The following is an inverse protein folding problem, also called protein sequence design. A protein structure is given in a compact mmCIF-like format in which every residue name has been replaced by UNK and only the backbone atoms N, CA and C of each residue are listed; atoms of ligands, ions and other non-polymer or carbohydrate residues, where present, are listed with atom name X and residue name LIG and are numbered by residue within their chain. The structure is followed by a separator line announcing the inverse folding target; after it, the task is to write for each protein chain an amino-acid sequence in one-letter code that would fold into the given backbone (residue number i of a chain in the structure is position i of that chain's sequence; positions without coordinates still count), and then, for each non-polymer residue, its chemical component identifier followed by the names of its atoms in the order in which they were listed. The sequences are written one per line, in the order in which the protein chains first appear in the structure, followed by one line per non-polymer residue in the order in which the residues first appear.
data_IF_690808497297
#
_entry.id   IF_690808497297
#
_cell.length_a   1.000
_cell.length_b   1.000
_cell.length_c   1.000
_cell.angle_alpha   90.00
_cell.angle_beta   90.00
_cell.angle_gamma   90.00
#
_symmetry.space_group_name_H-M   'P 1'
#
loop_
_entity.id
_entity.type
_entity.pdbx_description
1 polymer ?
#
# COMPACT_ATOMS: atom_id res chain seq x y z
N UNK A 1 12.03 -7.75 -22.93
CA UNK A 1 11.12 -6.47 -23.03
C UNK A 1 11.95 -5.47 -22.31
N UNK A 2 11.46 -4.20 -23.19
CA UNK A 2 12.30 -2.93 -22.45
C UNK A 2 11.57 -2.64 -21.19
N UNK A 3 11.97 -2.31 -20.23
CA UNK A 3 12.03 -1.28 -19.18
C UNK A 3 11.19 0.20 -19.43
N UNK A 4 9.65 -0.06 -18.46
CA UNK A 4 9.07 1.19 -18.48
C UNK A 4 10.07 2.37 -18.20
N UNK A 5 9.40 3.28 -19.27
CA UNK A 5 10.23 4.81 -18.80
C UNK A 5 9.11 5.99 -19.00
N UNK A 6 9.65 6.63 -17.46
CA UNK A 6 8.73 7.92 -17.35
C UNK A 6 9.56 9.38 -18.30
N UNK A 7 8.82 10.10 -18.16
CA UNK A 7 9.00 11.53 -19.00
C UNK A 7 7.92 12.15 -18.89
N UNK A 8 8.07 13.27 -17.74
CA UNK A 8 7.43 14.41 -17.18
C UNK A 8 7.92 15.86 -17.45
N UNK A 9 8.68 15.97 -18.18
CA UNK A 9 9.56 17.08 -19.00
C UNK A 9 10.15 17.61 -17.71
N UNK A 10 10.37 16.76 -16.52
CA UNK A 10 10.95 17.36 -15.10
C UNK A 10 11.94 15.87 -14.80
N UNK A 11 13.45 16.29 -14.73
CA UNK A 11 14.17 15.33 -14.13
C UNK A 11 14.18 14.77 -12.94
N UNK A 12 14.19 15.25 -11.98
CA UNK A 12 13.54 15.01 -10.49
C UNK A 12 13.01 14.01 -10.38
N UNK A 13 11.37 14.02 -10.71
CA UNK A 13 10.61 12.88 -11.17
C UNK A 13 10.71 11.90 -11.98
N UNK A 14 11.40 11.74 -12.86
CA UNK A 14 11.85 10.87 -14.05
C UNK A 14 13.15 9.67 -13.65
N UNK A 15 14.11 10.95 -13.16
CA UNK A 15 15.32 10.25 -12.38
C UNK A 15 14.35 8.90 -11.34
N UNK A 16 13.84 9.60 -10.62
CA UNK A 16 13.26 8.77 -9.19
C UNK A 16 12.17 8.15 -9.57
N UNK A 17 11.81 7.88 -10.41
CA UNK A 17 10.93 6.94 -11.47
C UNK A 17 11.98 5.67 -12.19
N UNK A 18 13.15 6.20 -12.63
CA UNK A 18 14.20 5.27 -13.25
C UNK A 18 14.73 4.55 -12.04
N UNK A 19 14.82 5.28 -11.21
CA UNK A 19 15.90 4.44 -9.36
C UNK A 19 15.16 3.71 -8.72
N UNK A 20 13.69 3.83 -8.74
CA UNK A 20 12.28 2.95 -8.37
C UNK A 20 12.53 1.60 -9.12
N UNK A 21 12.56 1.91 -10.32
CA UNK A 21 12.62 0.60 -11.38
C UNK A 21 13.86 -0.52 -11.38
N UNK A 22 14.83 0.42 -11.13
CA UNK A 22 16.09 -0.40 -11.22
C UNK A 22 15.97 -0.73 -9.54
N UNK A 23 15.59 0.43 -8.62
CA UNK A 23 15.40 -0.64 -6.90
C UNK A 23 15.16 -1.77 -7.05
N UNK A 24 13.70 -2.05 -7.42
CA UNK A 24 12.69 -3.10 -7.60
C UNK A 24 13.38 -4.76 -8.31
N UNK A 25 14.24 -4.29 -9.41
CA UNK A 25 14.57 -4.95 -10.30
C UNK A 25 16.17 -5.64 -9.03
N UNK A 26 16.62 -4.92 -8.35
CA UNK A 26 17.71 -4.99 -7.65
C UNK A 26 17.79 -5.72 -6.35
N UNK A 27 16.32 -5.53 -6.08
CA UNK A 27 15.61 -6.55 -4.50
C UNK A 27 15.22 -8.05 -5.26
N UNK A 28 15.51 -8.66 -6.30
CA UNK A 28 15.06 -10.12 -7.08
C UNK A 28 16.05 -10.78 -6.16
N UNK A 29 16.31 -11.91 -5.79
CA UNK A 29 17.32 -12.69 -5.34
C UNK A 29 16.52 -14.10 -5.57
N UNK A 30 17.46 -14.98 -6.07
CA UNK A 30 16.75 -16.31 -6.39
C UNK A 30 15.33 -16.73 -7.24
N UNK A 31 14.82 -15.73 -7.91
CA UNK A 31 13.57 -15.49 -8.69
C UNK A 31 12.31 -15.67 -7.50
N UNK A 32 12.68 -14.47 -6.05
CA UNK A 32 11.76 -14.05 -5.46
C UNK A 32 12.49 -12.78 -5.38
N UNK A 33 11.42 -11.60 -4.51
CA UNK A 33 11.65 -10.56 -4.21
C UNK A 33 12.20 -10.43 -2.32
N UNK A 34 13.18 -9.92 -2.52
CA UNK A 34 13.82 -9.71 -0.70
C UNK A 34 13.57 -8.42 -0.15
N UNK A 35 13.07 -7.96 0.94
CA UNK A 35 12.39 -7.24 1.71
C UNK A 35 14.02 -5.64 1.84
N UNK A 36 15.00 -5.70 1.47
CA UNK A 36 15.72 -5.13 1.23
C UNK A 36 17.40 -5.76 1.64
N UNK A 37 18.53 -4.70 1.17
CA UNK A 37 20.05 -5.07 1.29
C UNK A 37 20.34 -5.64 2.89
N UNK A 38 19.29 -5.40 4.14
CA UNK A 38 20.07 -5.27 5.49
C UNK A 38 19.09 -6.56 5.53
N UNK A 39 18.23 -6.86 4.71
CA UNK A 39 17.24 -8.25 4.93
C UNK A 39 17.18 -8.39 3.56
N UNK A 40 17.99 -9.75 3.28
CA UNK A 40 18.04 -10.56 1.98
C UNK A 40 17.05 -11.70 2.51
N UNK A 41 15.66 -11.50 2.89
CA UNK A 41 15.04 -12.48 3.22
C UNK A 41 13.39 -11.97 2.69
N UNK A 42 12.69 -13.19 2.05
CA UNK A 42 11.51 -12.70 1.51
C UNK A 42 10.07 -12.65 3.39
N UNK A 43 9.67 -11.77 3.30
CA UNK A 43 8.54 -11.51 4.32
C UNK A 43 7.27 -10.85 3.56
N UNK A 44 6.23 -11.57 4.25
CA UNK A 44 4.82 -11.96 4.04
C UNK A 44 4.45 -10.27 3.79
N UNK A 45 4.73 -9.22 4.52
CA UNK A 45 4.61 -7.76 4.73
C UNK A 45 4.69 -7.08 3.51
N UNK A 46 6.25 -6.97 3.49
CA UNK A 46 7.40 -6.53 2.36
C UNK A 46 6.91 -6.70 1.00
N UNK A 47 7.00 -8.06 1.19
CA UNK A 47 6.80 -8.72 -0.66
C UNK A 47 5.08 -8.22 -0.89
N UNK A 48 4.01 -8.42 -0.40
CA UNK A 48 2.56 -8.15 -0.36
C UNK A 48 2.48 -6.83 -0.51
N UNK A 49 2.72 -5.45 0.19
CA UNK A 49 2.88 -4.45 -0.10
C UNK A 49 3.47 -4.00 -1.66
N UNK A 50 5.04 -4.15 -1.55
CA UNK A 50 5.59 -3.79 -2.50
C UNK A 50 5.07 -4.32 -3.97
N UNK A 51 4.25 -5.72 -4.45
CA UNK A 51 3.18 -6.47 -5.19
C UNK A 51 2.18 -5.05 -5.20
N UNK A 52 1.71 -5.16 -4.47
CA UNK A 52 0.31 -4.29 -4.40
C UNK A 52 0.77 -2.87 -5.12
N UNK A 53 1.86 -1.99 -4.55
CA UNK A 53 2.23 -0.70 -4.94
C UNK A 53 3.12 -1.08 -6.42
N UNK A 54 3.04 -1.95 -7.05
CA UNK A 54 3.21 -1.68 -8.34
C UNK A 54 4.09 -3.30 -9.08
N UNK A 55 5.43 -3.64 -8.16
CA UNK A 55 5.64 -4.51 -8.52
C UNK A 55 5.15 -6.02 -8.49
N UNK A 56 3.55 -6.28 -8.47
CA UNK A 56 2.87 -6.76 -9.60
C UNK A 56 3.10 -7.00 -10.99
N UNK A 57 2.93 -5.43 -11.60
CA UNK A 57 3.16 -5.19 -12.68
C UNK A 57 3.79 -5.57 -13.27
N UNK A 58 5.41 -5.11 -12.67
CA UNK A 58 6.24 -4.53 -13.33
C UNK A 58 7.03 -6.29 -13.46
N UNK A 59 6.64 -7.33 -12.24
CA UNK A 59 7.40 -8.52 -12.64
C UNK A 59 6.46 -9.27 -12.18
N UNK A 60 5.19 -9.98 -12.50
CA UNK A 60 4.51 -10.69 -12.49
C UNK A 60 4.70 -12.18 -12.09
N UNK A 61 5.75 -12.67 -12.76
CA UNK A 61 6.19 -13.82 -12.28
C UNK A 61 6.84 -13.89 -11.43
N UNK A 62 7.87 -13.32 -10.87
CA UNK A 62 8.55 -12.90 -9.55
C UNK A 62 7.30 -12.76 -8.37
N UNK A 63 6.10 -11.60 -8.19
CA UNK A 63 5.10 -11.95 -7.67
C UNK A 63 4.91 -12.96 -7.33
N UNK A 64 4.25 -13.90 -8.38
CA UNK A 64 3.60 -15.18 -8.35
C UNK A 64 4.38 -16.07 -7.27
N UNK A 65 5.76 -16.18 -7.64
CA UNK A 65 6.74 -17.14 -6.74
C UNK A 65 7.17 -16.45 -5.55
N UNK A 66 7.16 -15.47 -5.36
CA UNK A 66 7.49 -14.68 -3.97
C UNK A 66 5.89 -14.80 -3.11
N UNK A 67 4.94 -14.67 -3.98
CA UNK A 67 3.65 -15.27 -2.69
C UNK A 67 4.06 -17.10 -2.80
N UNK A 68 4.03 -17.43 -3.48
CA UNK A 68 3.80 -19.02 -3.19
C UNK A 68 5.00 -19.27 -2.32
N UNK A 69 6.42 -19.07 -1.91
CA UNK A 69 7.07 -18.92 -1.29
C UNK A 69 6.77 -18.45 0.43
N UNK A 70 6.09 -17.40 0.19
CA UNK A 70 5.61 -17.18 1.69
C UNK A 70 4.40 -17.43 2.38
N UNK A 71 3.74 -18.54 1.46
CA UNK A 71 2.60 -19.13 2.13
C UNK A 71 3.26 -20.24 3.05
N UNK A 72 2.45 -20.37 4.56
CA UNK A 72 2.47 -21.27 5.49
C UNK A 72 2.37 -22.62 4.66
N UNK A 73 3.19 -23.52 5.76
CA UNK A 73 2.71 -25.24 5.58
C UNK A 73 1.83 -25.39 6.26
N UNK A 74 0.61 -25.22 5.83
CA UNK A 74 -0.71 -25.88 6.70
C UNK A 74 -1.89 -24.36 6.06
N UNK A 75 -1.67 -24.18 4.97
CA UNK A 75 -2.59 -23.26 3.77
C UNK A 75 -3.25 -22.00 4.55
N UNK A 76 -2.33 -21.10 5.28
CA UNK A 76 -2.84 -19.71 5.30
C UNK A 76 -1.66 -18.82 5.26
N UNK A 77 -1.60 -17.41 5.01
CA UNK A 77 -0.65 -16.97 5.29
C UNK A 77 0.31 -16.86 6.32
N UNK A 78 1.71 -16.87 6.10
CA UNK A 78 2.55 -16.94 7.13
C UNK A 78 2.48 -15.71 7.87
N UNK A 79 2.75 -15.69 9.09
CA UNK A 79 3.15 -14.48 9.88
C UNK A 79 4.59 -14.86 10.33
N UNK A 80 5.02 -13.43 9.73
CA UNK A 80 6.13 -12.95 9.97
C UNK A 80 6.57 -12.57 11.04
N UNK A 81 8.04 -13.20 11.49
CA UNK A 81 8.30 -13.09 13.25
C UNK A 81 9.17 -11.38 13.55
N UNK A 82 8.73 -11.19 14.43
CA UNK A 82 9.37 -9.57 14.48
C UNK A 82 10.30 -9.87 16.11
N UNK A 83 11.47 -9.28 16.11
CA UNK A 83 12.56 -9.34 17.54
C UNK A 83 11.54 -8.50 18.83
N UNK A 84 10.70 -7.68 18.76
CA UNK A 84 10.05 -7.10 19.59
C UNK A 84 8.69 -7.62 20.23
N UNK A 85 7.92 -8.34 19.49
CA UNK A 85 6.67 -8.46 19.96
C UNK A 85 6.46 -10.02 19.64
N UNK A 86 7.19 -10.58 18.50
CA UNK A 86 7.39 -11.95 18.42
C UNK A 86 6.45 -12.59 17.02
N UNK A 87 5.58 -13.09 17.08
CA UNK A 87 4.73 -13.66 15.97
C UNK A 87 3.34 -13.77 16.37
N UNK A 88 2.28 -14.36 15.54
CA UNK A 88 1.10 -14.54 15.60
C UNK A 88 1.01 -15.36 17.42
N UNK A 89 -0.23 -15.01 18.17
CA UNK A 89 -1.29 -14.16 17.38
C UNK A 89 -1.13 -12.64 17.72
N UNK A 90 0.29 -12.35 18.44
CA UNK A 90 0.25 -10.71 18.41
C UNK A 90 1.03 -9.79 17.25
N UNK A 91 1.27 -10.12 16.18
CA UNK A 91 1.39 -10.10 14.91
C UNK A 91 -0.32 -10.81 14.50
N UNK A 92 -0.41 -10.11 13.72
CA UNK A 92 -1.77 -10.67 12.87
C UNK A 92 -2.29 -9.65 11.53
N UNK A 93 -1.06 -9.64 11.28
CA UNK A 93 -1.24 -8.71 9.63
C UNK A 93 -0.97 -9.57 8.66
N UNK A 94 -0.97 -11.04 8.59
CA UNK A 94 -0.57 -11.67 7.78
C UNK A 94 -1.68 -11.75 6.12
N UNK A 95 -2.55 -11.21 7.06
CA UNK A 95 -3.93 -11.48 5.72
C UNK A 95 -3.22 -10.29 4.88
N UNK A 96 -2.25 -9.54 4.95
CA UNK A 96 -2.01 -8.52 3.69
C UNK A 96 -1.35 -9.41 2.69
N UNK A 97 -0.85 -10.84 2.46
CA UNK A 97 -1.00 -11.71 1.83
C UNK A 97 -1.87 -12.01 0.84
N UNK A 98 -3.26 -11.76 1.51
CA UNK A 98 -4.51 -11.56 0.05
C UNK A 98 -4.49 -10.25 -0.31
N UNK A 99 -3.98 -9.44 -0.69
CA UNK A 99 -3.46 -7.84 -0.94
C UNK A 99 -2.79 -8.42 -2.28
N UNK A 100 -1.27 -8.68 -2.05
CA UNK A 100 -0.23 -9.21 -3.03
C UNK A 100 -1.00 -10.19 -3.50
N UNK A 101 -1.90 -11.23 -3.54
CA UNK A 101 -2.26 -12.35 -3.83
C UNK A 101 -3.32 -11.30 -5.06
N UNK A 102 -3.65 -10.76 -4.75
CA UNK A 102 -5.22 -9.92 -5.72
C UNK A 102 -4.09 -9.25 -6.30
N UNK A 103 -2.99 -8.29 -6.75
CA UNK A 103 -2.45 -7.98 -7.29
C UNK A 103 -1.69 -8.81 -8.16
N UNK A 104 -1.49 -9.81 -7.74
CA UNK A 104 -0.42 -10.73 -8.73
C UNK A 104 -1.82 -11.24 -9.89
N UNK A 105 -3.30 -11.84 -9.28
CA UNK A 105 -3.80 -12.04 -10.16
C UNK A 105 -4.26 -11.00 -11.16
N UNK A 106 -5.05 -9.77 -10.76
CA UNK A 106 -4.94 -8.57 -11.71
C UNK A 106 -3.32 -8.71 -12.92
N UNK A 107 -2.28 -8.98 -12.15
CA UNK A 107 -1.70 -8.94 -13.22
C UNK A 107 -1.37 -10.06 -14.48
N UNK A 108 -1.61 -11.22 -13.75
CA UNK A 108 -1.13 -12.41 -14.95
C UNK A 108 -2.44 -12.80 -15.21
N UNK A 109 -3.68 -12.64 -14.66
CA UNK A 109 -5.27 -13.27 -15.34
C UNK A 109 -4.96 -14.64 -14.74
N UNK A 110 -4.21 -15.00 -14.07
CA UNK A 110 -3.75 -17.02 -13.85
C UNK A 110 -5.16 -17.27 -12.92
N UNK A 111 -6.10 -17.80 -13.21
CA UNK A 111 -7.62 -18.34 -12.04
C UNK A 111 -6.73 -19.11 -11.43
N UNK A 112 -5.89 -20.30 -11.64
CA UNK A 112 -5.41 -21.63 -11.11
C UNK A 112 -4.86 -20.69 -9.66
N UNK A 113 -4.16 -19.74 -9.82
CA UNK A 113 -3.27 -18.87 -8.71
C UNK A 113 -4.62 -18.06 -7.73
N UNK A 114 -5.47 -17.46 -8.85
CA UNK A 114 -6.46 -17.46 -7.88
C UNK A 114 -7.67 -18.04 -7.34
N UNK A 115 -7.60 -19.47 -7.66
CA UNK A 115 -7.86 -20.17 -7.26
C UNK A 115 -7.21 -20.78 -5.67
N UNK A 116 -5.68 -20.93 -5.99
CA UNK A 116 -5.64 -21.02 -4.48
C UNK A 116 -4.99 -19.98 -3.70
N UNK A 117 -4.69 -18.70 -3.86
CA UNK A 117 -4.64 -17.83 -2.93
C UNK A 117 -6.13 -17.60 -2.32
N UNK A 118 -7.36 -17.29 -3.16
CA UNK A 118 -8.58 -17.72 -2.74
C UNK A 118 -8.74 -18.51 -1.47
N UNK A 119 -7.63 -20.03 -1.46
CA UNK A 119 -8.21 -20.77 -0.31
C UNK A 119 -7.40 -20.58 0.75
N UNK A 120 -5.90 -19.73 0.38
CA UNK A 120 -5.31 -19.54 1.11
C UNK A 120 -5.48 -18.55 2.31
N UNK A 121 -6.54 -17.54 1.74
CA UNK A 121 -6.99 -16.49 2.13
C UNK A 121 -8.26 -16.77 3.21
N UNK A 122 -8.93 -18.09 2.78
CA UNK A 122 -10.30 -17.94 3.40
C UNK A 122 -9.92 -18.29 4.96
N UNK A 123 -9.13 -19.47 4.83
CA UNK A 123 -7.66 -20.54 5.99
C UNK A 123 -7.77 -19.54 6.82
N UNK A 124 -6.63 -18.40 6.30
CA UNK A 124 -6.36 -17.47 6.85
C UNK A 124 -6.97 -16.34 7.97
N UNK A 125 -8.32 -15.85 7.40
CA UNK A 125 -9.62 -15.27 7.98
C UNK A 125 -10.87 -15.90 9.32
N UNK A 126 -10.66 -17.36 8.71
CA UNK A 126 -10.54 -18.24 9.74
C UNK A 126 -10.49 -18.84 10.33
N UNK A 127 -9.13 -18.90 10.28
CA UNK A 127 -7.77 -18.74 11.26
C UNK A 127 -8.05 -17.51 12.64
N UNK A 128 -8.17 -16.24 11.82
CA UNK A 128 -8.41 -14.90 12.64
C UNK A 128 -9.33 -15.24 13.37
N UNK A 129 -10.75 -15.51 12.75
CA UNK A 129 -11.52 -15.46 13.64
C UNK A 129 -12.12 -16.01 14.93
N UNK A 130 -11.49 -16.95 14.96
CA UNK A 130 -11.42 -18.46 15.82
C UNK A 130 -10.26 -17.89 17.24
N UNK A 131 -9.13 -16.80 16.34
CA UNK A 131 -8.37 -16.96 17.56
C UNK A 131 -7.78 -15.28 18.22
N UNK A 132 -8.54 -14.67 16.96
CA UNK A 132 -8.05 -12.62 17.66
C UNK A 132 -9.13 -11.95 17.60
N UNK A 133 -10.65 -12.50 16.71
CA UNK A 133 -11.77 -11.65 16.53
C UNK A 133 -12.38 -11.72 18.28
N UNK A 134 -12.69 -10.70 18.43
CA UNK A 134 -13.14 -10.02 20.00
C UNK A 134 -15.21 -10.00 19.29
N UNK A 135 -15.86 -9.96 18.58
CA UNK A 135 -16.75 -9.82 17.76
C UNK A 135 -17.04 -8.90 17.46
N UNK A 136 -16.12 -7.64 17.05
CA UNK A 136 -16.32 -6.66 16.19
C UNK A 136 -14.93 -6.29 15.65
N UNK A 137 -13.49 -6.36 16.34
CA UNK A 137 -12.58 -6.02 15.38
C UNK A 137 -11.57 -7.38 15.91
N UNK A 138 -10.43 -7.29 14.93
CA UNK A 138 -9.49 -8.09 15.20
C UNK A 138 -8.37 -7.57 16.06
N UNK A 139 -7.67 -8.26 17.09
CA UNK A 139 -6.60 -7.92 18.19
C UNK A 139 -5.53 -8.49 17.15
N UNK A 140 -4.39 -7.74 17.41
CA UNK A 140 -2.72 -7.29 17.24
C UNK A 140 -2.59 -5.89 17.19
N UNK A 141 -1.03 -5.85 17.17
CA UNK A 141 -0.22 -4.97 16.62
C UNK A 141 -1.08 -4.11 15.51
N UNK A 142 -0.26 -2.97 15.25
CA UNK A 142 -0.79 -2.50 13.76
C UNK A 142 0.31 -3.25 12.80
N UNK A 143 -0.08 -3.10 11.62
CA UNK A 143 0.84 -3.31 10.44
C UNK A 143 1.84 -2.78 10.41
N UNK A 144 2.99 -3.38 10.55
CA UNK A 144 4.74 -3.10 10.27
C UNK A 144 5.19 -2.28 11.52
N UNK A 145 4.34 -2.24 12.54
CA UNK A 145 4.77 -1.22 13.79
C UNK A 145 5.56 -2.08 14.53
N UNK A 146 6.15 -3.22 14.37
CA UNK A 146 6.25 -4.41 15.97
C UNK A 146 7.50 -3.95 16.13
N UNK A 147 7.92 -2.56 16.62
CA UNK A 147 8.83 -1.98 17.26
C UNK A 147 7.99 -1.30 18.65
N UNK A 148 9.23 -1.22 20.04
CA UNK A 148 9.26 -0.72 21.03
C UNK A 148 8.61 1.27 20.99
N UNK A 149 9.42 1.44 19.75
CA UNK A 149 9.15 2.89 19.42
C UNK A 149 7.79 3.13 19.12
N UNK A 150 6.99 2.13 18.63
CA UNK A 150 5.82 2.64 17.89
C UNK A 150 4.80 3.01 18.83
N UNK A 151 5.37 2.56 19.87
CA UNK A 151 3.79 2.28 21.35
C UNK A 151 4.94 2.81 22.77
N UNK A 152 3.49 3.34 23.80
CA UNK A 152 4.31 3.91 24.68
C UNK A 152 4.65 2.80 25.75
N UNK A 153 5.74 3.30 26.53
CA UNK A 153 6.74 2.48 27.46
C UNK A 153 5.27 1.65 28.12
N UNK A 154 4.94 1.47 28.42
CA UNK A 154 3.97 0.51 29.26
C UNK A 154 3.92 -0.85 28.51
N UNK A 155 4.45 -0.91 26.93
CA UNK A 155 4.01 -1.66 26.25
C UNK A 155 6.16 -2.48 25.71
N UNK A 156 6.59 -1.58 26.17
CA UNK A 156 7.69 -1.99 25.88
C UNK A 156 8.14 -3.84 26.02
N UNK A 157 8.50 -4.29 25.14
CA UNK A 157 8.47 -5.57 25.19
C UNK A 157 7.83 -6.22 25.80
N UNK A 158 6.40 -6.18 25.64
CA UNK A 158 5.54 -6.56 26.10
C UNK A 158 4.23 -6.86 24.78
N UNK A 159 4.67 -8.08 23.77
CA UNK A 159 4.23 -8.45 22.64
C UNK A 159 2.97 -8.56 22.89
N UNK A 160 2.97 -9.28 24.35
CA UNK A 160 1.02 -9.85 24.97
C UNK A 160 -0.20 -8.36 24.86
N UNK A 161 0.83 -7.72 25.76
CA UNK A 161 0.33 -6.42 25.61
C UNK A 161 -0.32 -5.56 24.47
N UNK A 162 0.39 -5.81 23.57
CA UNK A 162 0.40 -5.14 22.17
C UNK A 162 -0.29 -5.88 20.98
N UNK A 163 -0.91 -7.57 21.21
CA UNK A 163 -1.04 -8.02 21.23
C UNK A 163 -2.84 -8.56 21.42
N UNK A 164 -2.78 -7.26 22.06
CA UNK A 164 -4.22 -7.24 22.80
C UNK A 164 -4.85 -5.92 22.06
N UNK A 165 -4.17 -5.48 21.96
CA UNK A 165 -4.69 -3.94 20.95
C UNK A 165 -5.48 -4.59 19.71
N UNK A 166 -6.42 -3.89 19.24
CA UNK A 166 -7.38 -3.57 17.96
C UNK A 166 -6.84 -2.24 16.84
N UNK A 167 -5.87 -2.62 16.27
CA UNK A 167 -5.33 -1.79 15.24
C UNK A 167 -5.99 -1.45 14.17
N UNK A 168 -5.72 0.08 13.69
CA UNK A 168 -6.19 0.58 12.60
C UNK A 168 -5.85 -0.67 11.01
N UNK A 169 -4.86 -0.08 11.02
CA UNK A 169 -4.21 -1.08 9.50
C UNK A 169 -3.95 -2.55 9.99
N UNK A 170 -4.54 -3.17 10.66
CA UNK A 170 -4.72 -4.44 10.95
C UNK A 170 -6.35 -5.18 10.91
N UNK A 171 -7.14 -4.01 11.32
CA UNK A 171 -8.50 -4.32 11.04
C UNK A 171 -9.01 -3.73 9.44
N UNK A 172 -8.57 -2.48 8.80
CA UNK A 172 -8.27 -2.33 7.35
C UNK A 172 -7.70 -3.62 6.68
N UNK A 173 -6.80 -4.49 6.85
CA UNK A 173 -6.24 -5.37 6.32
C UNK A 173 -7.17 -6.62 6.42
N UNK A 174 -7.96 -7.07 7.67
CA UNK A 174 -8.87 -7.97 7.67
C UNK A 174 -10.41 -7.46 6.93
N UNK A 175 -10.40 -6.48 6.89
CA UNK A 175 -11.70 -6.06 5.71
C UNK A 175 -11.29 -5.92 4.71
N UNK A 176 -10.29 -5.92 3.81
CA UNK A 176 -9.84 -6.11 2.69
C UNK A 176 -9.56 -6.99 2.29
N UNK A 177 -9.17 -8.16 3.37
CA UNK A 177 -9.19 -9.30 3.41
C UNK A 177 -10.58 -10.13 2.68
N UNK A 178 -11.40 -9.72 3.60
CA UNK A 178 -13.34 -10.11 3.20
C UNK A 178 -13.77 -9.58 2.19
N UNK A 179 -13.27 -8.23 1.66
CA UNK A 179 -13.44 -7.53 0.23
C UNK A 179 -13.09 -8.48 -1.02
N UNK A 180 -11.72 -8.93 -0.87
CA UNK A 180 -11.32 -10.06 -1.95
C UNK A 180 -11.45 -11.12 -1.95
N UNK A 181 -11.97 -11.86 -0.97
CA UNK A 181 -12.36 -12.87 -1.28
C UNK A 181 -13.99 -13.21 -1.65
N UNK A 182 -14.50 -11.93 -1.23
CA UNK A 182 -15.75 -12.03 -1.55
C UNK A 182 -15.77 -11.67 -3.19
N UNK A 183 -14.24 -11.02 -3.81
CA UNK A 183 -14.36 -10.87 -5.18
C UNK A 183 -14.12 -12.24 -5.91
N UNK A 184 -12.91 -12.84 -5.44
CA UNK A 184 -12.33 -13.77 -5.76
C UNK A 184 -13.41 -15.00 -5.64
N UNK A 185 -14.36 -15.25 -4.91
CA UNK A 185 -15.39 -16.30 -4.59
C UNK A 185 -16.86 -15.85 -5.97
N UNK A 186 -16.43 -14.77 -5.78
CA UNK A 186 -17.58 -14.12 -7.24
C UNK A 186 -16.74 -14.38 -8.84
N UNK A 187 -15.94 -14.71 -8.99
CA UNK A 187 -14.78 -14.94 -9.92
C UNK A 187 -14.31 -16.59 -10.53
N UNK A 188 -14.91 -17.20 -9.12
CA UNK A 188 -14.64 -18.45 -9.20
C UNK A 188 -15.91 -19.22 -9.33
N UNK A 189 -17.37 -18.48 -9.48
CA UNK A 189 -18.20 -18.66 -9.51
C UNK A 189 -18.50 -19.54 -8.22
N UNK A 190 -18.33 -19.02 -6.83
CA UNK A 190 -18.60 -19.81 -5.35
C UNK A 190 -19.26 -18.39 -4.63
N UNK A 191 -20.20 -18.68 -3.84
CA UNK A 191 -21.30 -17.69 -2.94
C UNK A 191 -20.46 -16.73 -2.49
N UNK A 192 -20.18 -15.18 -2.71
CA UNK A 192 -19.78 -14.12 -2.17
C UNK A 192 -20.21 -13.59 -0.89
N UNK A 193 -21.20 -14.06 -1.09
CA UNK A 193 -22.21 -12.91 0.64
C UNK A 193 -21.31 -13.35 1.68
N UNK A 194 -21.30 -14.21 2.45
CA UNK A 194 -20.69 -14.48 3.60
C UNK A 194 -19.31 -13.95 3.75
N UNK A 195 -18.74 -13.72 3.12
CA UNK A 195 -17.92 -12.52 2.96
C UNK A 195 -18.00 -11.60 2.84
N UNK A 196 -18.40 -11.16 1.98
CA UNK A 196 -19.61 -9.22 2.06
C UNK A 196 -20.18 -8.84 3.12
N UNK A 197 -21.25 -9.78 3.86
CA UNK A 197 -21.79 -9.20 5.28
C UNK A 197 -21.15 -9.67 6.11
N UNK A 198 -19.20 -9.90 6.68
CA UNK A 198 -18.29 -10.11 7.21
C UNK A 198 -17.46 -8.16 6.67
N UNK A 199 -17.23 -8.52 5.58
CA UNK A 199 -16.57 -7.02 5.13
C UNK A 199 -17.48 -5.85 5.96
N UNK A 200 -19.02 -6.11 5.34
CA UNK A 200 -19.67 -4.97 5.91
C UNK A 200 -19.89 -4.74 7.46
N UNK A 201 -19.53 -5.98 7.91
CA UNK A 201 -19.87 -5.79 9.58
C UNK A 201 -18.60 -5.26 10.16
N UNK A 202 -17.53 -5.63 9.79
CA UNK A 202 -15.79 -5.23 10.33
C UNK A 202 -15.99 -3.67 10.01
N UNK A 203 -16.23 -2.97 8.54
CA UNK A 203 -16.27 -1.77 8.49
C UNK A 203 -16.99 -0.93 8.99
N UNK A 204 -18.48 -1.59 9.52
CA UNK A 204 -19.06 -0.58 10.51
C UNK A 204 -18.39 -0.67 12.34
N UNK A 205 -17.70 -1.80 12.43
CA UNK A 205 -17.16 -1.67 13.86
C UNK A 205 -15.87 -0.71 13.74
N UNK A 206 -15.39 -0.74 12.42
CA UNK A 206 -14.20 0.05 12.64
C UNK A 206 -14.32 1.34 12.78
N UNK A 207 -15.39 2.05 11.65
CA UNK A 207 -16.32 3.32 12.20
C UNK A 207 -16.43 3.90 13.09
N UNK A 208 -17.29 2.44 14.10
CA UNK A 208 -17.89 2.70 15.69
C UNK A 208 -16.92 3.08 16.51
N UNK A 209 -15.97 2.14 16.74
CA UNK A 209 -14.65 2.31 17.28
C UNK A 209 -13.55 2.93 17.01
N UNK A 210 -13.41 3.71 15.89
CA UNK A 210 -11.65 3.52 15.72
C UNK A 210 -12.25 5.00 15.37
N UNK A 211 -13.52 5.37 14.66
CA UNK A 211 -13.36 6.63 14.36
C UNK A 211 -13.42 8.17 15.30
N UNK A 212 -12.77 9.05 15.48
CA UNK A 212 -12.87 9.87 16.13
C UNK A 212 -13.89 11.03 15.40
N UNK A 213 -14.46 11.38 15.47
CA UNK A 213 -15.24 12.51 14.72
C UNK A 213 -15.20 13.95 14.73
N UNK A 214 -14.52 13.82 16.33
CA UNK A 214 -13.70 15.95 17.00
C UNK A 214 -13.05 15.64 16.80
N UNK A 215 -11.91 14.93 15.89
CA UNK A 215 -10.73 14.97 15.73
C UNK A 215 -10.91 15.09 14.24
N UNK A 216 -11.35 14.56 13.76
CA UNK A 216 -11.67 13.94 11.89
C UNK A 216 -10.48 12.83 11.27
N UNK A 217 -10.42 11.94 12.40
CA UNK A 217 -9.30 11.38 11.75
C UNK A 217 -9.69 9.97 12.66
N UNK A 218 -8.98 8.56 11.96
CA UNK A 218 -9.48 7.39 13.03
C UNK A 218 -7.79 7.47 14.56
N UNK A 219 -8.33 6.63 15.15
CA UNK A 219 -7.76 6.63 16.13
C UNK A 219 -6.61 5.13 15.83
N UNK A 220 -5.02 5.31 16.22
CA UNK A 220 -4.05 4.40 16.09
C UNK A 220 -4.73 2.91 16.47
N UNK A 221 -5.11 2.56 17.54
CA UNK A 221 -5.50 1.85 17.89
C UNK A 221 -6.83 2.12 19.26
N UNK A 222 -7.52 0.44 19.19
CA UNK A 222 -7.98 0.14 20.52
C UNK A 222 -7.57 -0.05 21.94
N UNK A 223 -7.06 -0.09 23.17
CA UNK A 223 -6.86 -1.11 23.91
C UNK A 223 -7.40 -1.99 24.44
N UNK A 224 -6.65 -2.77 25.23
CA UNK A 224 -7.36 -4.20 26.24
C UNK A 224 -8.36 -3.49 26.79
N UNK A 225 -8.65 -2.71 26.90
CA UNK A 225 -10.18 -2.00 27.87
C UNK A 225 -11.11 -1.35 26.89
N UNK A 226 -10.75 -1.04 25.59
CA UNK A 226 -11.95 -0.34 24.72
C UNK A 226 -11.88 0.94 24.77
N UNK A 227 -10.23 1.44 25.15
CA UNK A 227 -10.43 2.85 25.23
C UNK A 227 -9.07 3.28 23.76
N UNK A 228 -10.24 4.26 23.00
CA UNK A 228 -9.25 4.19 21.48
C UNK A 228 -7.92 5.33 21.98
N UNK A 229 -6.50 4.91 21.30
CA UNK A 229 -5.65 6.00 21.33
C UNK A 229 -5.90 7.61 20.85
N UNK A 230 -4.94 8.13 21.54
CA UNK A 230 -4.88 9.78 21.29
C UNK A 230 -4.20 9.92 19.55
N UNK A 231 -3.52 9.18 19.06
CA UNK A 231 -2.47 8.86 18.27
C UNK A 231 -3.35 8.77 16.87
N UNK A 232 -2.84 8.75 15.74
CA UNK A 232 -3.18 8.12 14.38
C UNK A 232 -1.96 7.77 13.57
N UNK A 233 -1.91 6.33 12.69
CA UNK A 233 -0.74 6.05 12.11
C UNK A 233 -1.40 6.62 10.28
N UNK A 234 -0.14 6.45 9.67
CA UNK A 234 -0.08 6.70 8.16
C UNK A 234 -0.78 5.82 7.37
N UNK A 235 -0.16 4.37 7.81
CA UNK A 235 -0.81 3.55 6.87
C UNK A 235 -2.15 3.17 7.20
N UNK A 236 -2.57 2.86 8.47
CA UNK A 236 -4.10 2.69 8.61
C UNK A 236 -4.77 3.68 7.78
N UNK A 237 -4.58 4.77 7.93
CA UNK A 237 -5.50 5.85 7.71
C UNK A 237 -5.62 5.90 6.19
N UNK A 238 -4.27 5.99 5.51
CA UNK A 238 -4.39 6.04 4.17
C UNK A 238 -4.56 4.54 3.73
N UNK A 239 -4.65 3.91 4.29
CA UNK A 239 -5.50 1.89 3.65
C UNK A 239 -7.18 2.48 3.72
N UNK A 240 -7.44 2.91 4.69
CA UNK A 240 -9.06 3.21 5.11
C UNK A 240 -9.64 3.70 3.87
N UNK A 241 -8.89 5.32 3.57
CA UNK A 241 -9.30 6.18 2.76
C UNK A 241 -9.56 5.41 1.13
N UNK A 242 -8.51 4.75 0.35
CA UNK A 242 -8.06 3.97 -0.40
C UNK A 242 -8.95 3.08 -0.59
N UNK A 243 -8.51 1.66 0.45
CA UNK A 243 -10.02 0.95 0.46
C UNK A 243 -11.89 1.54 0.73
N UNK A 244 -11.82 1.95 0.76
CA UNK A 244 -13.11 3.03 1.19
C UNK A 244 -13.91 2.46 2.40
N UNK A 245 -12.89 2.09 3.66
CA UNK A 245 -13.42 2.40 5.19
C UNK A 245 -13.67 3.28 5.59
N UNK A 246 -12.99 4.64 5.22
CA UNK A 246 -13.33 5.93 5.13
C UNK A 246 -14.52 6.32 4.41
N UNK A 247 -15.83 6.82 4.46
CA UNK A 247 -16.72 7.17 3.78
C UNK A 247 -15.89 8.82 3.03
N UNK A 248 -16.90 9.34 2.24
CA UNK A 248 -16.04 10.27 1.69
C UNK A 248 -16.35 11.57 2.65
N UNK A 249 -17.05 11.34 3.66
CA UNK A 249 -17.17 12.39 4.54
C UNK A 249 -15.97 12.66 5.44
N UNK A 250 -15.50 11.00 5.80
CA UNK A 250 -14.45 10.62 6.67
C UNK A 250 -13.29 10.70 5.93
N UNK A 251 -12.95 10.82 5.04
CA UNK A 251 -12.05 10.64 3.69
C UNK A 251 -11.76 12.47 3.55
N UNK A 252 -12.65 13.24 3.58
CA UNK A 252 -12.27 14.81 3.28
C UNK A 252 -12.08 15.02 4.84
N UNK A 253 -12.24 14.67 6.30
CA UNK A 253 -11.84 15.17 7.41
C UNK A 253 -10.71 14.68 7.83
N UNK A 254 -9.94 13.90 6.85
CA UNK A 254 -8.92 12.50 7.04
C UNK A 254 -7.80 13.91 6.10
N UNK A 255 -8.06 14.35 4.86
CA UNK A 255 -6.76 14.93 4.29
C UNK A 255 -6.89 16.30 4.89
N UNK A 256 -7.95 16.87 6.07
CA UNK A 256 -7.92 18.09 6.30
C UNK A 256 -7.20 18.04 8.02
N UNK A 257 -7.42 17.01 8.40
CA UNK A 257 -6.70 16.73 9.87
C UNK A 257 -5.58 16.16 10.16
N UNK A 258 -5.13 14.87 9.31
CA UNK A 258 -4.36 13.95 9.45
C UNK A 258 -3.02 15.22 8.29
N UNK A 259 -1.85 15.98 8.88
CA UNK A 259 -1.06 16.33 8.34
C UNK A 259 0.59 15.63 8.32
N UNK A 260 0.95 15.32 6.60
CA UNK A 260 2.14 15.33 6.69
C UNK A 260 3.16 16.15 7.25
N UNK A 261 4.29 15.56 7.53
CA UNK A 261 5.65 16.57 8.15
C UNK A 261 6.23 17.49 6.74
N UNK A 262 7.41 18.05 6.79
CA UNK A 262 8.16 18.57 5.84
C UNK A 262 8.37 17.60 4.86
N UNK A 263 8.93 16.40 4.55
CA UNK A 263 9.45 15.31 4.48
C UNK A 263 8.12 14.33 3.40
N UNK A 264 7.35 14.68 4.30
CA UNK A 264 5.49 13.28 4.28
C UNK A 264 5.24 12.66 5.32
N UNK A 265 4.28 11.59 4.61
CA UNK A 265 3.40 11.64 5.38
C UNK A 265 4.37 10.70 6.93
N UNK A 266 4.07 11.09 8.15
CA UNK A 266 4.54 9.95 8.98
C UNK A 266 3.82 8.72 9.53
N UNK A 267 5.12 7.50 10.02
CA UNK A 267 4.35 6.34 10.17
C UNK A 267 3.10 6.53 11.17
N UNK A 268 3.27 7.60 12.91
CA UNK A 268 2.43 7.55 13.65
C UNK A 268 3.22 9.13 13.91
N UNK A 269 1.50 9.53 14.39
CA UNK A 269 1.68 10.98 15.08
C UNK A 269 0.93 11.30 16.06
N UNK A 270 1.08 11.98 16.81
CA UNK A 270 2.57 12.79 17.62
C UNK A 270 2.87 11.97 18.20
N UNK A 271 4.59 11.82 18.08
CA UNK A 271 5.54 10.83 18.52
C UNK A 271 5.14 10.22 19.83
N UNK A 272 5.53 9.58 20.06
CA UNK A 272 5.80 9.02 21.50
C UNK A 272 7.45 10.17 22.28
N UNK A 273 6.60 10.12 23.57
CA UNK A 273 8.76 10.13 24.48
C UNK A 273 9.51 9.11 24.12
N UNK A 274 10.31 9.53 23.90
CA UNK A 274 11.90 8.23 24.35
C UNK A 274 12.19 7.99 25.82
N UNK A 275 11.80 7.14 25.74
CA UNK A 275 11.61 6.31 27.32
C UNK A 275 13.08 5.59 27.48
N UNK A 276 14.07 5.79 26.31
CA UNK A 276 15.14 4.62 26.25
C UNK A 276 16.36 5.64 25.40
N UNK A 277 16.54 7.23 25.68
CA UNK A 277 16.99 8.05 25.28
C UNK A 277 18.75 7.31 24.64
N UNK A 278 19.32 6.67 25.50
CA UNK A 278 21.00 6.15 25.44
C UNK A 278 21.02 4.99 24.97
N UNK A 279 19.85 3.91 24.64
CA UNK A 279 20.04 2.89 23.68
C UNK A 279 20.07 3.52 21.86
N UNK A 280 20.60 4.74 21.40
CA UNK A 280 19.74 4.90 20.44
C UNK A 280 20.30 4.19 18.91
N UNK A 281 19.75 2.82 19.14
CA UNK A 281 19.47 2.29 17.91
C UNK A 281 18.49 2.59 16.97
N UNK A 282 18.79 2.34 15.74
CA UNK A 282 17.11 2.65 15.00
C UNK A 282 16.02 2.14 15.76
N UNK A 283 16.38 0.61 15.66
CA UNK A 283 15.79 0.16 16.29
C UNK A 283 14.54 0.53 17.65
N UNK A 284 15.22 1.37 18.37
CA UNK A 284 14.38 2.36 19.21
C UNK A 284 13.83 3.53 18.70
N UNK A 285 13.45 4.37 17.57
CA UNK A 285 13.09 5.09 16.85
C UNK A 285 12.22 5.17 15.72
N UNK A 286 12.78 4.18 14.93
CA UNK A 286 12.36 4.15 13.21
C UNK A 286 10.61 4.23 12.87
N UNK A 287 9.69 3.71 13.88
CA UNK A 287 8.38 3.58 13.72
C UNK A 287 8.10 4.55 14.68
N UNK A 288 8.40 5.69 14.81
CA UNK A 288 8.35 6.76 15.72
C UNK A 288 8.15 8.06 15.34
N UNK A 289 7.28 8.16 14.39
CA UNK A 289 6.52 9.10 13.34
C UNK A 289 8.28 9.96 12.18
N UNK A 290 8.48 8.44 11.46
CA UNK A 290 9.63 8.45 10.65
C UNK A 290 8.54 8.59 9.07
N UNK A 291 9.40 8.90 8.41
CA UNK A 291 8.51 9.14 6.64
C UNK A 291 9.05 7.56 6.45
N UNK A 292 8.22 6.58 5.85
CA UNK A 292 8.27 5.46 5.25
C UNK A 292 7.48 5.66 3.95
N UNK A 293 8.90 5.43 2.82
CA UNK A 293 7.90 5.94 1.62
C UNK A 293 6.77 4.73 1.02
N UNK A 294 7.00 3.62 1.53
CA UNK A 294 5.51 3.11 1.41
C UNK A 294 4.26 3.39 1.56
N UNK A 295 4.72 4.05 3.09
CA UNK A 295 3.58 4.39 3.75
C UNK A 295 2.86 5.79 2.84
N UNK A 296 4.34 6.56 2.50
CA UNK A 296 4.15 7.82 1.68
C UNK A 296 3.38 7.03 0.16
N UNK A 297 3.79 6.40 -0.18
CA UNK A 297 3.10 6.35 -1.78
C UNK A 297 1.65 5.52 -1.57
N UNK A 298 1.42 4.61 -0.47
CA UNK A 298 -0.25 4.45 -0.67
C UNK A 298 -1.02 5.69 -0.07
N UNK A 299 -0.58 7.14 0.82
CA UNK A 299 -1.08 8.38 1.02
C UNK A 299 -1.63 8.90 -0.24
N UNK A 300 -0.09 8.95 -1.30
CA UNK A 300 -0.45 9.96 -2.17
C UNK A 300 -1.67 8.88 -3.53
N UNK A 301 -1.28 7.65 -3.58
CA UNK A 301 -2.25 6.74 -4.04
C UNK A 301 -4.26 7.53 -3.43
N UNK A 302 -4.22 7.14 -2.23
CA UNK A 302 -5.13 7.41 -1.68
C UNK A 302 -5.40 8.94 -2.15
N UNK A 303 -4.98 9.86 -1.66
CA UNK A 303 -5.41 10.89 -2.28
C UNK A 303 -5.94 11.30 -3.58
N UNK A 304 -4.67 10.71 -4.79
CA UNK A 304 -5.09 10.54 -6.21
C UNK A 304 -6.52 9.97 -6.42
N UNK A 305 -6.87 8.88 -5.94
CA UNK A 305 -8.20 7.86 -6.17
C UNK A 305 -9.31 9.02 -5.19
N UNK A 306 -9.25 10.03 -4.56
CA UNK A 306 -10.01 10.91 -4.43
C UNK A 306 -10.11 12.44 -4.59
N UNK A 307 -9.19 12.50 -5.40
CA UNK A 307 -9.26 13.75 -6.00
C UNK A 307 -8.34 14.99 -5.04
N UNK A 308 -7.79 14.75 -4.10
CA UNK A 308 -7.11 15.19 -3.36
C UNK A 308 -5.73 15.74 -4.04
N UNK A 309 -5.99 16.85 -5.14
CA UNK A 309 -5.13 17.07 -6.03
C UNK A 309 -3.69 17.53 -5.06
N UNK A 310 -3.83 18.81 -4.20
CA UNK A 310 -2.57 19.06 -3.53
C UNK A 310 -1.92 18.19 -2.55
N UNK A 311 -2.71 17.67 -1.91
CA UNK A 311 -2.47 16.32 -1.08
C UNK A 311 -1.12 15.61 -1.92
N UNK A 312 -1.48 14.74 -3.26
CA UNK A 312 -0.60 14.09 -4.26
C UNK A 312 0.39 14.86 -4.56
N UNK A 313 0.37 16.04 -4.94
CA UNK A 313 1.20 16.96 -5.78
C UNK A 313 2.50 16.89 -4.24
N UNK A 314 1.87 17.22 -2.96
CA UNK A 314 2.86 17.20 -2.29
C UNK A 314 3.58 16.11 -1.87
N UNK A 315 3.04 15.31 -1.82
CA UNK A 315 3.40 13.76 -1.41
C UNK A 315 4.66 13.04 -2.90
N UNK A 316 4.07 13.48 -3.90
CA UNK A 316 4.85 12.87 -5.25
C UNK A 316 5.90 13.75 -4.99
N UNK A 317 6.09 15.10 -5.25
CA UNK A 317 6.74 15.94 -4.80
C UNK A 317 7.56 15.80 -3.32
N UNK A 318 7.72 15.23 -2.26
CA UNK A 318 8.14 14.58 -1.55
C UNK A 318 9.18 13.86 -1.76
N UNK A 319 8.49 12.32 -1.88
CA UNK A 319 9.23 11.64 -2.28
C UNK A 319 10.20 11.36 -3.17
N UNK A 320 9.85 12.39 -4.67
CA UNK A 320 10.76 12.36 -5.35
C UNK A 320 12.11 13.37 -5.01
N UNK A 321 12.02 14.64 -4.38
CA UNK A 321 13.14 14.90 -3.21
C UNK A 321 13.84 13.74 -2.25
N UNK A 322 13.21 13.01 -1.99
CA UNK A 322 13.94 12.03 -0.71
C UNK A 322 14.49 10.92 -1.66
N UNK A 323 13.90 10.79 -2.60
CA UNK A 323 14.82 9.88 -3.78
C UNK A 323 15.91 10.20 -4.73
N UNK A 324 16.15 11.66 -4.38
CA UNK A 324 17.41 12.69 -4.53
C UNK A 324 18.21 12.71 -3.35
N UNK A 325 17.90 12.29 -2.54
CA UNK A 325 18.61 12.26 -1.27
C UNK A 325 19.71 10.97 -0.80
N UNK A 326 19.63 9.84 -1.41
CA UNK A 326 20.67 8.70 -1.53
C UNK A 326 20.75 8.31 -3.18
N UNK A 327 21.53 6.90 -3.29
CA UNK A 327 21.59 6.06 -4.13
C UNK A 327 20.88 5.30 -4.20
N UNK A 328 20.27 4.76 -3.14
CA UNK A 328 18.96 3.98 -3.35
C UNK A 328 17.36 4.29 -2.42
N UNK A 329 16.63 3.59 -2.66
CA UNK A 329 15.58 4.46 -1.63
C UNK A 329 15.50 2.99 -0.47
N UNK A 330 15.83 4.14 0.51
CA UNK A 330 15.77 3.80 2.18
C UNK A 330 14.73 3.58 2.59
N UNK A 331 14.84 2.78 3.78
CA UNK A 331 13.77 2.17 4.50
C UNK A 331 12.91 3.31 4.85
N UNK A 332 13.54 4.34 5.53
CA UNK A 332 12.63 5.34 5.91
C UNK A 332 13.66 6.40 6.21
N UNK A 333 13.11 7.91 6.57
CA UNK A 333 13.55 9.07 6.76
C UNK A 333 13.18 9.90 8.12
N UNK A 334 14.09 10.69 8.28
CA UNK A 334 13.46 11.29 9.65
C UNK A 334 12.96 12.78 8.53
N UNK A 335 11.72 13.12 9.40
CA UNK A 335 10.94 13.96 9.31
C UNK A 335 10.96 15.18 9.44
N UNK A 336 11.81 15.42 9.80
CA UNK A 336 12.56 17.34 9.99
C UNK A 336 13.36 17.11 8.72
N UNK A 337 14.82 16.31 8.85
CA UNK A 337 15.80 16.93 7.87
C UNK A 337 15.65 16.22 6.72
N UNK A 338 14.62 14.73 6.29
CA UNK A 338 15.04 14.08 5.49
C UNK A 338 16.15 13.47 5.37
N UNK A 339 16.87 12.94 6.15
CA UNK A 339 17.92 12.25 6.06
C UNK A 339 17.73 10.57 6.36
N UNK A 340 18.19 9.66 5.15
CA UNK A 340 17.75 8.09 5.38
C UNK A 340 18.34 7.43 6.48
N UNK A 341 17.69 6.71 6.75
CA UNK A 341 17.89 5.48 7.37
C UNK A 341 17.82 4.05 7.59
N UNK A 342 17.47 3.14 8.50
CA UNK A 342 16.89 1.67 7.80
C UNK A 342 17.91 0.89 6.87
N UNK A 343 17.92 -0.05 6.25
CA UNK A 343 18.28 -0.51 5.05
C UNK A 343 18.50 0.19 4.52
N UNK A 344 19.58 0.76 3.34
CA UNK A 344 20.28 1.23 2.15
C UNK A 344 19.22 1.56 0.85
N UNK A 345 18.47 -0.09 0.85
CA UNK A 345 17.98 -0.39 -0.31
C UNK A 345 16.52 -1.25 0.60
N UNK A 346 15.54 -0.96 -0.33
CA UNK A 346 14.21 -1.62 0.35
C UNK A 346 13.03 -0.89 -0.46
N UNK A 347 12.83 -2.64 -0.82
CA UNK A 347 11.73 -3.00 -2.02
C UNK A 347 10.09 -2.02 -1.68
N UNK A 348 9.68 -2.09 -0.70
CA UNK A 348 8.62 -1.30 -0.54
C UNK A 348 8.56 0.02 -0.88
N UNK A 349 9.59 0.44 -0.59
CA UNK A 349 10.23 1.96 -0.74
C UNK A 349 10.08 2.03 -1.96
N UNK A 350 11.24 1.61 -2.83
CA UNK A 350 11.01 1.67 -4.30
C UNK A 350 9.39 1.74 -4.61
N UNK A 351 8.93 0.66 -4.48
CA UNK A 351 7.61 0.34 -4.69
C UNK A 351 6.38 1.76 -4.39
N UNK A 352 6.89 2.04 -2.83
CA UNK A 352 5.67 3.52 -2.81
C UNK A 352 5.61 4.36 -4.23
N UNK A 353 7.12 4.77 -4.77
CA UNK A 353 7.35 5.79 -5.83
C UNK A 353 6.71 5.09 -7.07
N UNK A 354 6.25 3.98 -6.95
CA UNK A 354 6.19 3.37 -8.91
C UNK A 354 4.59 3.29 -8.60
N UNK A 355 3.85 2.98 -7.04
CA UNK A 355 2.70 3.85 -6.93
C UNK A 355 2.10 4.78 -7.32
N UNK A 356 2.96 5.90 -7.02
CA UNK A 356 2.29 7.70 -6.98
C UNK A 356 2.22 7.66 -8.84
N UNK A 357 3.14 7.03 -9.25
CA UNK A 357 3.37 7.39 -10.99
C UNK A 357 1.98 6.44 -11.40
N UNK A 358 2.11 5.07 -11.64
CA UNK A 358 1.27 4.36 -11.56
C UNK A 358 -0.36 4.62 -11.37
N UNK A 359 -0.67 4.89 -10.48
CA UNK A 359 -2.26 4.55 -10.12
C UNK A 359 -2.41 6.26 -9.76
N UNK A 360 -1.47 7.15 -9.54
CA UNK A 360 -1.46 8.35 -9.05
C UNK A 360 -1.50 9.64 -10.31
N UNK A 361 -0.32 9.77 -10.58
CA UNK A 361 -0.37 10.71 -11.61
C UNK A 361 -0.75 10.19 -13.59
N UNK A 362 -0.42 8.95 -13.46
CA UNK A 362 -1.52 8.43 -14.85
C UNK A 362 -3.23 7.46 -14.52
N UNK A 363 -3.25 7.78 -12.79
CA UNK A 363 -4.58 7.00 -12.80
C UNK A 363 -4.58 5.89 -13.17
N UNK A 364 -3.88 5.16 -13.06
CA UNK A 364 -4.36 3.40 -13.57
C UNK A 364 -5.41 2.69 -12.51
N UNK A 365 -6.54 1.99 -12.98
CA UNK A 365 -7.00 1.05 -12.27
C UNK A 365 -6.94 -0.71 -13.22
N UNK A 366 -6.93 -1.04 -12.30
CA UNK A 366 -6.88 -2.59 -12.75
C UNK A 366 -7.82 -3.69 -12.38
N UNK A 367 -9.16 -3.64 -12.73
CA UNK A 367 -10.57 -4.30 -12.27
C UNK A 367 -10.48 -5.44 -12.69
N UNK A 368 -9.65 -6.28 -13.69
CA UNK A 368 -9.37 -7.73 -13.98
C UNK A 368 -10.21 -7.70 -15.48
N UNK A 369 -10.52 -6.88 -15.51
CA UNK A 369 -11.26 -6.81 -17.21
C UNK A 369 -11.34 -5.75 -17.82
N UNK A 370 -10.89 -4.52 -17.59
CA UNK A 370 -10.71 -3.18 -18.14
C UNK A 370 -9.84 -2.45 -17.25
N UNK A 371 -8.92 -1.75 -17.94
CA UNK A 371 -7.82 -0.61 -17.44
C UNK A 371 -8.30 0.72 -17.49
N UNK A 372 -8.66 1.12 -16.28
CA UNK A 372 -9.59 2.67 -16.25
C UNK A 372 -7.94 3.92 -16.47
N UNK A 373 -8.80 5.02 -16.24
CA UNK A 373 -7.78 5.85 -16.57
C UNK A 373 -8.37 6.77 -15.12
N UNK A 374 -7.68 7.75 -14.69
CA UNK A 374 -8.36 9.04 -13.45
C UNK A 374 -7.35 9.30 -13.96
N UNK A 375 -6.56 10.25 -14.10
CA UNK A 375 -5.06 10.74 -13.98
C UNK A 375 -5.02 11.71 -12.93
N UNK A 376 -4.24 12.23 -11.92
CA UNK A 376 -4.19 12.99 -11.37
C UNK A 376 -2.34 13.91 -11.56
N UNK A 377 -2.76 15.50 -12.16
CA UNK A 377 -1.36 15.70 -12.40
C UNK A 377 -1.53 17.51 -12.26
N UNK A 378 -0.90 16.97 -10.82
CA UNK A 378 -0.37 18.39 -10.49
C UNK A 378 -0.26 19.97 -11.38
N UNK A 379 -0.46 20.67 -10.97
CA UNK A 379 0.26 21.97 -11.24
C UNK A 379 1.84 22.26 -11.54
N UNK A 380 2.48 22.61 -12.63
CA UNK A 380 3.63 22.30 -12.75
C UNK A 380 4.08 21.22 -14.22
N UNK A 381 3.47 20.24 -14.06
CA UNK A 381 3.68 19.30 -15.06
C UNK A 381 2.05 19.90 -16.12
N UNK A 382 3.04 19.37 -17.33
CA UNK A 382 1.83 19.77 -18.51
C UNK A 382 2.02 18.84 -20.20
N UNK A 383 2.75 17.51 -19.75
CA UNK A 383 3.55 16.50 -20.63
C UNK A 383 3.84 15.27 -19.43
N UNK A 384 3.07 14.23 -20.01
CA UNK A 384 3.60 12.82 -19.30
C UNK A 384 3.75 12.03 -20.60
N UNK A 385 4.73 11.30 -20.31
CA UNK A 385 5.03 10.04 -21.62
C UNK A 385 4.88 9.15 -20.22
N UNK A 386 4.59 7.93 -20.22
CA UNK A 386 4.78 6.81 -19.40
C UNK A 386 4.93 5.36 -20.86
N UNK A 387 6.10 5.19 -20.99
CA UNK A 387 6.24 4.18 -22.31
C UNK A 387 7.40 2.69 -21.36
N UNK A 388 6.63 1.65 -22.34
CA UNK A 388 6.82 0.09 -22.21
C UNK A 388 6.49 -0.45 -20.88
N UNK A 389 5.36 0.17 -20.75
CA UNK A 389 4.67 -0.83 -19.55
C UNK A 389 4.13 -1.71 -20.00
N UNK A 390 4.44 -2.82 -19.78
CA UNK A 390 3.74 -4.20 -19.74
C UNK A 390 2.60 -5.13 -18.95
N UNK A 391 1.39 -4.95 -19.47
CA UNK A 391 0.44 -6.18 -18.51
C UNK A 391 0.01 -7.25 -19.25
N UNK A 392 0.40 -8.45 -18.92
CA UNK A 392 -0.48 -9.52 -19.57
C UNK A 392 0.42 -9.79 -20.90
N UNK A 393 -0.68 -9.65 -21.99
CA UNK A 393 0.28 -9.80 -23.70
C UNK A 393 0.19 -8.31 -24.01
N UNK A 394 0.16 -7.11 -23.40
CA UNK A 394 -0.44 -5.50 -23.70
C UNK A 394 0.92 -5.00 -23.10
N UNK A 395 1.75 -4.34 -24.41
CA UNK A 395 2.10 -3.07 -23.93
C UNK A 395 1.93 -1.45 -24.39
N UNK A 396 1.75 -0.67 -23.23
CA UNK A 396 1.56 0.47 -23.00
C UNK A 396 2.34 1.56 -23.47
N UNK A 397 2.15 2.52 -24.61
CA UNK A 397 2.34 4.11 -23.90
C UNK A 397 1.52 5.01 -24.11
N UNK A 398 1.39 5.78 -22.67
CA UNK A 398 0.71 6.60 -22.43
C UNK A 398 1.30 7.81 -22.29
N UNK A 399 0.30 8.66 -23.21
CA UNK A 399 1.07 10.04 -23.43
C UNK A 399 -0.02 10.90 -22.51
N UNK A 400 0.21 11.97 -21.13
CA UNK A 400 -1.13 12.63 -20.99
C UNK A 400 -0.87 14.09 -21.27
N UNK A 401 -1.38 15.08 -21.84
CA UNK A 401 -1.21 16.62 -21.66
C UNK A 401 -2.23 17.39 -20.96
N UNK A 402 -1.41 18.58 -20.38
CA UNK A 402 -2.85 18.79 -19.52
C UNK A 402 -2.61 18.88 -18.15
N UNK A 403 -3.05 19.58 -17.60
CA UNK A 403 -2.99 19.38 -15.92
C UNK A 403 -4.38 19.59 -15.13
N UNK A 404 -4.17 18.51 -13.83
CA UNK A 404 -5.32 18.71 -13.25
C UNK A 404 -6.20 17.38 -13.50
N UNK A 405 -7.48 16.80 -13.35
CA UNK A 405 -8.51 15.72 -12.80
C UNK A 405 -9.29 15.32 -14.13
N UNK A 406 -9.80 16.24 -14.61
CA UNK A 406 -10.86 15.85 -15.63
C UNK A 406 -10.24 15.37 -17.02
N UNK A 407 -10.68 14.81 -17.57
CA UNK A 407 -10.41 13.98 -18.72
C UNK A 407 -11.40 15.05 -19.67
N UNK A 408 -10.75 15.80 -20.67
CA UNK A 408 -11.53 16.46 -22.20
C UNK A 408 -11.36 15.39 -23.39
N UNK A 409 -10.30 14.55 -23.08
CA UNK A 409 -10.39 13.77 -24.45
C UNK A 409 -9.32 12.23 -23.77
N UNK A 410 -9.81 11.29 -24.35
CA UNK A 410 -9.40 10.14 -24.83
C UNK A 410 -9.26 9.49 -25.64
N UNK A 411 -7.82 8.69 -26.38
CA UNK A 411 -8.12 8.35 -27.57
C UNK A 411 -6.98 6.87 -27.63
N UNK A 412 -7.36 5.58 -28.49
CA UNK A 412 -6.76 4.40 -28.11
C UNK A 412 -6.27 4.35 -29.68
N UNK A 413 -4.64 4.03 -29.93
CA UNK A 413 -4.36 4.20 -31.46
C UNK A 413 -4.91 5.54 -32.50
N UNK A 414 -5.05 6.51 -31.84
CA UNK A 414 -5.18 7.73 -32.66
C UNK A 414 -7.26 7.74 -32.65
N UNK A 415 -8.01 7.15 -32.48
CA UNK A 415 -9.58 6.83 -32.38
C UNK A 415 -9.55 7.30 -31.16
N UNK A 416 -10.93 8.25 -30.82
CA UNK A 416 -11.11 8.56 -29.81
C UNK A 416 -12.42 7.87 -29.38
N UNK A 417 -12.44 7.19 -27.70
CA UNK A 417 -13.21 6.48 -27.07
C UNK A 417 -14.55 7.61 -25.85
N UNK A 418 -15.51 6.95 -26.04
CA UNK A 418 -16.47 7.13 -25.00
C UNK A 418 -16.16 7.03 -23.25
N UNK A 419 -15.01 5.99 -23.76
CA UNK A 419 -14.71 6.02 -22.19
C UNK A 419 -12.97 5.37 -21.93
N UNK A 420 -12.94 6.34 -20.94
CA UNK A 420 -11.51 6.42 -20.27
C UNK A 420 -11.20 5.02 -19.62
N UNK A 421 -10.98 4.24 -20.35
CA UNK A 421 -10.99 2.88 -20.13
C UNK A 421 -10.52 1.64 -21.57
N UNK A 422 -9.66 1.10 -21.46
CA UNK A 422 -9.20 -0.09 -22.53
C UNK A 422 -9.46 -1.48 -22.16
N UNK A 423 -10.28 -2.45 -22.52
CA UNK A 423 -10.10 -3.86 -22.54
C UNK A 423 -8.83 -4.27 -21.75
N UNK A 424 -8.68 -5.14 -20.88
CA UNK A 424 -7.75 -5.77 -20.64
C UNK A 424 -6.78 -7.07 -21.04
N UNK A 425 -8.05 -7.68 -22.32
CA UNK A 425 -7.82 -8.22 -23.11
C UNK A 425 -7.01 -8.42 -24.87
N UNK A 426 -6.45 -6.91 -24.78
CA UNK A 426 -6.11 -6.21 -25.68
C UNK A 426 -4.21 -6.89 -25.64
N UNK A 427 -3.72 -7.11 -26.56
CA UNK A 427 -2.30 -7.70 -26.92
C UNK A 427 -1.95 -6.97 -27.47
N UNK A 428 -0.39 -6.86 -27.46
CA UNK A 428 0.37 -5.99 -28.42
C UNK A 428 0.66 -4.89 -28.04
N UNK A 429 1.38 -4.13 -28.98
CA UNK A 429 1.85 -2.46 -28.72
C UNK A 429 0.53 -1.42 -28.86
N UNK A 430 -0.14 -0.88 -27.77
CA UNK A 430 -1.11 0.19 -27.98
C UNK A 430 -0.86 1.46 -27.28
N UNK A 431 -1.16 2.58 -28.04
CA UNK A 431 -0.89 4.12 -27.41
C UNK A 431 -2.41 4.46 -27.00
N UNK A 432 -1.98 5.03 -26.09
CA UNK A 432 -3.35 5.71 -25.01
C UNK A 432 -2.91 7.01 -24.96
N UNK A 433 -3.73 8.62 -25.97
CA UNK A 433 -3.34 9.43 -25.13
C UNK A 433 -4.64 10.50 -24.80
N UNK A 434 -4.52 11.10 -23.76
CA UNK A 434 -5.01 11.60 -22.63
C UNK A 434 -4.83 13.45 -22.82
N UNK A 435 -6.07 14.06 -22.94
CA UNK A 435 -5.80 15.11 -22.75
C UNK A 435 -7.26 15.60 -21.38
N UNK A 436 -5.67 16.53 -20.65
CA UNK A 436 -7.28 17.29 -20.03
C UNK A 436 -7.19 18.68 -19.98
N UNK A 437 -8.61 19.10 -19.06
CA UNK A 437 -9.58 20.05 -19.24
C UNK A 437 -10.02 20.73 -18.59
#
# INVERSE_FOLDING_TARGET
MAEPRLDTGRATYDMAYAKAVRDVAASISGGAFVAGESWPTVWVRDASYAIDLGCGLMHPDVSRATLRGVAASGGAWAQDRAAHFGGWPRLTDSVVGAVGAWACYVATGDSDFLRWSHAVTRASLARAEREIFDGGLFRGCASFMESNSGYPARFAFNGRAVGATKALSTNVLHHRGYTLAARAAALLGEDPEPFEVRAAALKRAINERLWRPERGHYAYYEDADGRPANRWEGLGTALAVLWGVADDEAAAAVFRTVTATRHGLPCLWPRYRFWKPWLVRDEYYYHNGMVWPFVQGYWGWAAAARGAVEVFATELAGLADLAGRAATYHEFYRPDSGRPGGSARQLWSAAGYLAMVHYGLFGMSFDGTEIGFRPVVPAGLSRLRLSGLTHRGLTLEITITGSGTRIGSFAVDGAEQPRHAIPATLTGPHRVDITLG
#
